data_IF_959633757167
#
_entry.id   IF_959633757167
#
_cell.length_a   1.000
_cell.length_b   1.000
_cell.length_c   1.000
_cell.angle_alpha   90.00
_cell.angle_beta   90.00
_cell.angle_gamma   90.00
#
_symmetry.space_group_name_H-M   'P 1'
#
loop_
_entity.id
_entity.type
_entity.pdbx_description
1 polymer ?
#
# COMPACT_ATOMS: atom_id res chain seq x y z
N UNK A 1 -23.71 54.59 -37.00
CA UNK A 1 -23.47 53.06 -36.50
C UNK A 1 -23.40 52.16 -37.39
N UNK A 2 -21.94 51.51 -37.28
CA UNK A 2 -20.91 50.48 -38.11
C UNK A 2 -20.12 50.05 -37.06
N UNK A 3 -19.69 51.15 -36.24
CA UNK A 3 -18.29 50.61 -34.98
C UNK A 3 -18.65 49.58 -34.07
N UNK A 4 -19.93 49.93 -33.34
CA UNK A 4 -20.86 49.77 -32.16
C UNK A 4 -21.27 48.28 -31.90
N UNK A 5 -20.78 47.25 -33.57
CA UNK A 5 -21.31 45.86 -33.62
C UNK A 5 -20.44 45.17 -33.70
N UNK A 6 -18.96 45.69 -33.48
CA UNK A 6 -17.67 45.48 -33.90
C UNK A 6 -17.20 44.77 -32.40
N UNK A 7 -17.66 45.68 -32.08
CA UNK A 7 -16.98 45.81 -30.19
C UNK A 7 -17.75 44.24 -29.54
N UNK A 8 -18.70 44.16 -30.00
CA UNK A 8 -19.86 43.24 -29.61
C UNK A 8 -19.13 41.57 -29.52
N UNK A 9 -19.38 41.98 -30.86
CA UNK A 9 -18.80 40.10 -31.22
C UNK A 9 -17.93 40.18 -30.89
N UNK A 10 -16.60 40.79 -30.33
CA UNK A 10 -14.99 40.44 -30.02
C UNK A 10 -15.61 40.43 -28.59
N UNK A 11 -16.39 40.77 -27.35
CA UNK A 11 -16.14 40.63 -26.11
C UNK A 11 -17.02 38.73 -26.35
N UNK A 12 -17.95 38.72 -27.30
CA UNK A 12 -18.69 37.28 -27.44
C UNK A 12 -17.30 36.06 -27.52
N UNK A 13 -16.09 36.67 -28.06
CA UNK A 13 -14.89 35.63 -28.30
C UNK A 13 -14.27 35.34 -27.27
N UNK A 14 -13.74 36.50 -26.34
CA UNK A 14 -13.35 36.27 -24.97
C UNK A 14 -13.72 35.73 -24.16
N UNK A 15 -15.13 35.33 -23.45
CA UNK A 15 -15.45 35.19 -22.62
C UNK A 15 -15.74 33.32 -22.68
N UNK A 16 -15.55 32.87 -23.70
CA UNK A 16 -15.09 30.96 -24.12
C UNK A 16 -13.33 30.75 -23.52
N UNK A 17 -13.35 31.83 -22.65
CA UNK A 17 -12.13 31.40 -21.63
C UNK A 17 -12.46 31.15 -20.31
N UNK A 18 -13.23 31.04 -20.20
CA UNK A 18 -13.80 30.28 -19.00
C UNK A 18 -13.13 28.79 -18.39
N UNK A 19 -12.12 28.62 -17.83
CA UNK A 19 -11.88 27.50 -17.19
C UNK A 19 -12.43 26.22 -17.92
N UNK A 20 -11.38 25.61 -18.93
CA UNK A 20 -12.11 24.38 -19.37
C UNK A 20 -12.36 23.24 -17.64
N UNK A 21 -13.23 23.12 -17.81
CA UNK A 21 -13.90 22.03 -16.79
C UNK A 21 -12.90 21.03 -16.87
N UNK A 22 -12.42 20.72 -16.18
CA UNK A 22 -11.60 19.17 -15.56
C UNK A 22 -12.44 17.96 -15.34
N UNK A 23 -12.64 17.56 -16.77
CA UNK A 23 -13.58 17.08 -16.52
C UNK A 23 -13.46 15.52 -15.87
N UNK A 24 -14.00 15.52 -14.73
CA UNK A 24 -13.62 14.94 -13.17
C UNK A 24 -14.60 13.58 -13.47
N UNK A 25 -14.22 12.48 -13.09
CA UNK A 25 -14.90 10.87 -13.85
C UNK A 25 -14.68 10.36 -12.55
N UNK A 26 -15.78 10.28 -12.04
CA UNK A 26 -16.12 9.60 -10.51
C UNK A 26 -15.96 7.71 -10.51
N UNK A 27 -15.65 7.64 -9.78
CA UNK A 27 -15.00 5.94 -9.85
C UNK A 27 -15.35 5.28 -8.20
N UNK A 28 -16.44 4.50 -8.52
CA UNK A 28 -16.62 3.68 -6.65
C UNK A 28 -15.42 2.62 -7.08
N UNK A 29 -14.71 2.37 -5.56
CA UNK A 29 -13.98 1.37 -5.48
C UNK A 29 -14.40 0.07 -5.27
N UNK A 30 -13.74 -1.07 -6.04
CA UNK A 30 -14.30 -2.29 -5.72
C UNK A 30 -13.32 -2.92 -4.97
N UNK A 31 -14.09 -3.56 -3.95
CA UNK A 31 -12.81 -4.36 -3.06
C UNK A 31 -12.10 -5.28 -3.99
N UNK A 32 -10.95 -5.73 -3.42
CA UNK A 32 -9.53 -6.53 -4.07
C UNK A 32 -10.22 -8.37 -3.90
N UNK A 33 -9.70 -8.94 -4.87
CA UNK A 33 -10.53 -10.35 -4.97
C UNK A 33 -8.93 -10.92 -4.96
N UNK A 34 -8.95 -12.34 -4.51
CA UNK A 34 -7.89 -12.74 -4.34
C UNK A 34 -6.56 -13.07 -5.32
N UNK A 35 -5.18 -12.52 -5.09
CA UNK A 35 -4.03 -12.41 -5.96
C UNK A 35 -4.13 -12.05 -6.93
N UNK A 36 -4.64 -10.44 -7.49
CA UNK A 36 -4.70 -9.86 -8.61
C UNK A 36 -3.67 -9.31 -9.18
N UNK A 37 -3.53 -9.21 -10.20
CA UNK A 37 -2.54 -8.07 -10.82
C UNK A 37 -2.51 -7.41 -11.70
N UNK A 38 -1.61 -6.27 -11.06
CA UNK A 38 -2.16 -4.62 -11.97
C UNK A 38 -0.75 -4.30 -12.75
N UNK A 39 -0.08 -5.00 -13.71
CA UNK A 39 0.56 -4.81 -14.75
C UNK A 39 0.12 -4.80 -15.96
N UNK A 40 -0.91 -4.73 -16.16
CA UNK A 40 -1.10 -4.48 -18.05
C UNK A 40 -0.11 -3.45 -18.79
N UNK A 41 -0.17 -3.42 -19.68
CA UNK A 41 1.04 -3.47 -20.78
C UNK A 41 0.03 -2.09 -21.57
N UNK A 42 0.10 -1.10 -21.89
CA UNK A 42 -1.06 -0.45 -22.22
C UNK A 42 -0.40 0.14 -23.37
N UNK A 43 -2.01 -0.55 -24.76
CA UNK A 43 -2.12 -0.33 -25.81
C UNK A 43 -1.32 0.78 -26.95
N UNK A 44 -2.20 2.18 -26.23
CA UNK A 44 -2.13 3.29 -26.32
C UNK A 44 -1.17 4.07 -25.53
N UNK A 45 -0.49 5.14 -26.04
CA UNK A 45 -0.05 6.19 -24.77
C UNK A 45 -1.03 6.67 -24.34
N UNK A 46 -2.36 6.63 -24.22
CA UNK A 46 -2.92 7.44 -23.69
C UNK A 46 -3.64 6.56 -22.71
N UNK A 47 -3.25 5.44 -22.37
CA UNK A 47 -3.86 4.31 -21.27
C UNK A 47 -3.05 4.22 -20.33
N UNK A 48 -1.59 5.23 -19.87
CA UNK A 48 -0.91 5.45 -19.05
C UNK A 48 -1.50 6.27 -17.92
N UNK A 49 -1.51 6.20 -16.54
CA UNK A 49 -2.03 7.31 -15.80
C UNK A 49 -1.42 8.03 -15.46
N UNK A 50 -1.34 9.59 -15.72
CA UNK A 50 -0.46 10.83 -15.01
C UNK A 50 -0.77 10.96 -14.10
N UNK A 51 -0.07 11.75 -13.11
CA UNK A 51 0.32 12.38 -11.96
C UNK A 51 0.49 13.80 -11.68
N UNK A 52 -0.16 14.84 -11.26
CA UNK A 52 0.11 16.63 -11.18
C UNK A 52 0.28 16.31 -9.86
N UNK A 53 1.78 16.88 -9.59
CA UNK A 53 1.89 17.52 -7.89
C UNK A 53 0.98 18.87 -7.78
N UNK A 54 0.35 19.03 -6.64
CA UNK A 54 0.27 20.48 -6.46
C UNK A 54 1.02 21.16 -5.25
N UNK A 55 1.28 22.34 -5.14
CA UNK A 55 2.12 22.52 -4.35
C UNK A 55 1.46 24.09 -3.27
N UNK A 56 0.24 24.37 -4.01
CA UNK A 56 -0.54 25.67 -3.98
C UNK A 56 -0.79 25.38 -1.83
N UNK A 57 0.06 24.55 -1.17
CA UNK A 57 -0.34 24.86 -0.32
C UNK A 57 0.37 24.30 0.69
N UNK A 58 0.86 24.33 2.45
CA UNK A 58 1.53 24.01 3.37
C UNK A 58 1.89 22.31 3.20
N UNK A 59 0.86 21.42 2.51
CA UNK A 59 1.51 20.24 2.27
C UNK A 59 1.50 19.82 0.88
N UNK A 60 2.53 19.00 0.01
CA UNK A 60 2.27 18.32 -1.22
C UNK A 60 1.20 17.82 -1.55
N UNK A 61 0.22 18.01 -2.62
CA UNK A 61 -1.02 17.20 -2.77
C UNK A 61 -0.39 16.76 -4.39
N UNK A 62 -1.29 15.55 -4.39
CA UNK A 62 -1.23 14.89 -6.12
C UNK A 62 -2.35 14.71 -6.33
N UNK A 63 -3.31 14.54 -7.88
CA UNK A 63 -4.03 14.27 -8.35
C UNK A 63 -3.87 13.38 -9.30
N UNK A 64 -4.78 12.42 -10.06
CA UNK A 64 -4.36 11.29 -10.82
C UNK A 64 -5.49 11.92 -11.87
N UNK A 65 -4.71 11.45 -12.93
CA UNK A 65 -5.85 11.90 -14.50
C UNK A 65 -5.29 10.26 -15.48
N UNK A 66 -6.37 10.13 -16.00
CA UNK A 66 -6.80 9.07 -17.26
C UNK A 66 -7.55 9.64 -18.21
N UNK A 67 -6.51 9.53 -19.62
CA UNK A 67 -7.10 10.07 -20.35
C UNK A 67 -7.02 11.69 -20.09
N UNK A 68 -8.44 12.54 -20.80
CA UNK A 68 -8.80 13.74 -20.71
C UNK A 68 -9.27 14.19 -19.21
N UNK A 69 -9.65 12.86 -18.40
CA UNK A 69 -10.41 12.84 -16.77
C UNK A 69 -9.60 12.92 -15.51
N UNK A 70 -9.54 14.11 -14.89
CA UNK A 70 -9.22 13.86 -13.30
C UNK A 70 -9.74 12.60 -12.55
N UNK A 71 -9.23 11.58 -11.93
CA UNK A 71 -9.50 10.76 -11.11
C UNK A 71 -10.11 11.31 -9.78
N UNK A 72 -11.32 10.75 -9.68
CA UNK A 72 -12.24 10.99 -8.12
C UNK A 72 -12.58 9.62 -7.47
N UNK A 73 -12.23 9.40 -6.68
CA UNK A 73 -12.50 8.54 -5.77
C UNK A 73 -13.71 8.46 -4.75
N UNK A 74 -14.90 7.94 -4.76
CA UNK A 74 -16.20 7.95 -4.08
C UNK A 74 -15.84 6.64 -3.04
N UNK A 75 -15.30 6.85 -1.85
CA UNK A 75 -14.99 6.05 -1.02
C UNK A 75 -16.16 5.77 -0.07
N UNK A 76 -17.56 6.86 0.00
CA UNK A 76 -18.80 6.36 1.05
C UNK A 76 -20.07 6.52 0.52
N UNK A 77 -20.78 6.74 0.56
CA UNK A 77 -22.09 7.12 0.08
C UNK A 77 -22.75 8.52 0.82
N UNK A 78 -22.05 9.05 2.27
CA UNK A 78 -21.69 9.99 2.49
C UNK A 78 -20.35 10.65 1.70
N UNK A 79 -19.39 10.76 1.17
CA UNK A 79 -18.10 11.11 0.46
C UNK A 79 -18.96 12.28 -0.46
N UNK A 80 -19.63 13.08 -0.08
CA UNK A 80 -20.08 14.10 -1.28
C UNK A 80 -18.52 14.99 -1.08
N UNK A 81 -17.53 14.98 -0.09
CA UNK A 81 -16.38 15.34 -0.06
C UNK A 81 -15.56 16.14 -1.55
N UNK A 82 -15.09 17.36 -1.99
CA UNK A 82 -14.64 17.95 -2.78
C UNK A 82 -12.99 17.22 -2.70
N UNK A 83 -12.86 16.69 -1.78
CA UNK A 83 -10.94 16.30 -1.48
C UNK A 83 -11.06 14.68 -2.10
N UNK A 84 -11.68 13.79 -2.53
CA UNK A 84 -11.13 12.55 -2.89
C UNK A 84 -10.86 12.79 -4.21
N UNK A 85 -10.16 13.77 -4.95
CA UNK A 85 -9.34 14.20 -6.07
C UNK A 85 -8.03 14.50 -5.65
N UNK A 86 -7.82 14.61 -4.32
CA UNK A 86 -6.28 15.23 -3.78
C UNK A 86 -5.80 13.93 -2.81
N UNK A 87 -4.76 13.62 -3.17
CA UNK A 87 -3.80 12.78 -2.19
C UNK A 87 -2.77 12.79 -1.57
N UNK A 88 -2.48 12.48 -0.82
CA UNK A 88 -1.38 12.78 0.29
C UNK A 88 -0.23 11.66 -0.18
N UNK A 89 -0.13 11.06 -1.15
CA UNK A 89 1.03 10.29 -1.46
C UNK A 89 0.29 9.48 -3.00
N UNK A 90 0.77 9.47 -4.01
CA UNK A 90 0.86 8.63 -5.27
C UNK A 90 2.07 8.33 -5.82
N UNK A 91 2.41 7.19 -5.70
CA UNK A 91 3.42 6.07 -6.27
C UNK A 91 2.86 5.37 -7.75
N UNK A 92 3.43 4.92 -8.72
CA UNK A 92 3.65 3.99 -9.34
C UNK A 92 4.45 2.73 -8.99
N UNK A 93 3.23 1.60 -9.08
CA UNK A 93 4.06 0.17 -8.95
C UNK A 93 4.28 -0.66 -9.47
N UNK A 94 4.34 -0.22 -10.93
CA UNK A 94 4.79 -0.83 -12.08
C UNK A 94 5.39 0.19 -13.19
N UNK A 95 6.34 0.10 -14.17
CA UNK A 95 7.25 0.97 -15.23
C UNK A 95 5.73 1.85 -16.32
N UNK A 96 5.18 0.69 -17.03
CA UNK A 96 4.06 0.91 -17.84
C UNK A 96 3.29 2.03 -17.07
N UNK A 97 2.93 2.16 -15.61
CA UNK A 97 1.84 3.78 -14.83
C UNK A 97 0.63 3.47 -15.45
N UNK A 98 0.39 2.04 -15.30
CA UNK A 98 -0.94 1.59 -15.40
C UNK A 98 -1.48 1.43 -13.62
N UNK A 99 -0.44 1.36 -13.06
CA UNK A 99 -0.92 0.81 -11.59
C UNK A 99 -0.54 2.35 -10.63
N UNK A 100 -1.11 2.51 -10.02
CA UNK A 100 -1.02 4.07 -9.11
C UNK A 100 -1.55 3.26 -7.84
N UNK A 101 -0.47 3.83 -7.03
CA UNK A 101 -1.12 3.48 -5.33
C UNK A 101 -1.43 4.42 -4.97
N UNK A 102 -2.05 4.93 -4.55
CA UNK A 102 -2.33 6.25 -3.62
C UNK A 102 -3.16 6.39 -2.14
N UNK A 103 -2.82 7.41 -1.45
CA UNK A 103 -3.70 8.18 -0.07
C UNK A 103 -4.12 8.97 -0.20
N UNK A 104 -5.69 8.56 -0.38
CA UNK A 104 -6.57 9.89 0.17
C UNK A 104 -6.15 10.93 1.52
N UNK A 105 -5.83 12.11 1.51
CA UNK A 105 -6.12 13.48 2.44
C UNK A 105 -7.49 13.46 3.10
N UNK A 106 -7.23 12.61 4.17
CA UNK A 106 -8.05 12.77 5.09
C UNK A 106 -7.53 13.10 6.40
N UNK A 107 -7.86 14.39 6.74
CA UNK A 107 -7.47 15.38 8.15
C UNK A 107 -8.04 14.92 9.24
N UNK A 108 -9.02 13.04 9.37
CA UNK A 108 -9.72 13.08 10.31
C UNK A 108 -8.72 12.31 11.38
N UNK A 109 -7.32 11.98 11.56
CA UNK A 109 -6.74 10.74 12.27
C UNK A 109 -6.65 9.37 12.37
N UNK A 110 -7.53 9.35 11.67
CA UNK A 110 -8.21 7.62 11.32
C UNK A 110 -7.19 6.96 10.38
N UNK A 111 -7.28 5.90 10.59
CA UNK A 111 -6.37 4.80 9.95
C UNK A 111 -5.70 5.35 8.66
N UNK A 112 -5.15 5.22 7.99
CA UNK A 112 -4.83 5.75 6.43
C UNK A 112 -5.41 4.71 5.55
N UNK A 113 -6.54 5.73 4.56
CA UNK A 113 -7.21 4.57 3.19
C UNK A 113 -6.34 4.53 2.28
N UNK A 114 -5.88 3.70 1.91
CA UNK A 114 -5.00 3.74 0.46
C UNK A 114 -6.09 3.21 -0.14
N UNK A 115 -5.55 2.95 -1.64
CA UNK A 115 -6.47 2.70 -3.36
C UNK A 115 -5.87 2.45 -4.01
N UNK A 116 -5.69 1.36 -4.87
CA UNK A 116 -4.74 1.67 -5.98
C UNK A 116 -6.08 1.54 -7.67
N UNK A 117 -5.26 2.68 -8.24
CA UNK A 117 -5.90 3.57 -9.48
C UNK A 117 -5.34 2.54 -10.16
N UNK A 118 -6.12 1.52 -10.91
CA UNK A 118 -5.11 0.49 -12.22
C UNK A 118 -6.11 0.19 -13.27
N UNK A 119 -4.87 0.64 -14.48
CA UNK A 119 -5.89 0.37 -15.84
C UNK A 119 -5.55 -1.19 -16.24
N UNK A 120 -6.69 -1.68 -16.84
CA UNK A 120 -7.19 -3.00 -16.92
C UNK A 120 -7.83 -3.33 -18.65
N UNK A 121 -7.36 -3.92 -19.88
CA UNK A 121 -7.86 -3.92 -20.64
C UNK A 121 -8.47 -2.15 -21.25
N UNK A 122 -7.78 -1.46 -21.25
CA UNK A 122 -7.61 0.02 -21.33
C UNK A 122 -9.10 0.21 -20.68
N UNK A 123 -9.58 -0.12 -19.74
CA UNK A 123 -10.33 0.68 -18.74
C UNK A 123 -10.33 1.23 -17.30
N UNK A 124 -10.07 2.28 -16.69
CA UNK A 124 -9.85 2.25 -15.42
C UNK A 124 -10.66 1.50 -14.29
N UNK A 125 -9.60 1.31 -13.03
CA UNK A 125 -10.47 1.00 -12.39
C UNK A 125 -10.06 1.21 -10.87
N UNK A 126 -10.40 1.00 -9.74
CA UNK A 126 -10.23 1.64 -8.66
C UNK A 126 -10.75 0.64 -7.30
N UNK A 127 -9.60 0.12 -6.59
CA UNK A 127 -9.27 -0.94 -5.87
C UNK A 127 -9.64 -0.14 -4.53
N UNK A 128 -10.22 -0.84 -3.48
CA UNK A 128 -10.22 -0.50 -2.50
C UNK A 128 -8.88 -1.58 -1.25
N UNK A 129 -7.56 -0.72 -1.10
CA UNK A 129 -7.28 -1.52 -0.30
C UNK A 129 -7.45 -1.45 1.17
N UNK A 130 -8.83 -2.04 1.76
CA UNK A 130 -9.30 -2.05 2.91
C UNK A 130 -9.76 -3.46 3.45
N UNK A 131 -9.26 -4.08 4.63
CA UNK A 131 -10.18 -4.96 5.02
C UNK A 131 -10.76 -4.45 6.48
N UNK A 132 -11.98 -4.98 6.79
CA UNK A 132 -12.49 -4.26 8.42
C UNK A 132 -11.54 -5.44 9.20
N UNK A 133 -11.48 -4.49 10.43
CA UNK A 133 -10.42 -4.93 11.72
C UNK A 133 -10.99 -4.52 12.97
N UNK A 134 -11.06 -5.46 13.82
CA UNK A 134 -11.39 -5.07 15.07
C UNK A 134 -10.15 -5.06 16.51
N UNK A 135 -9.18 -4.97 16.15
CA UNK A 135 -7.64 -4.74 16.49
C UNK A 135 -7.63 -3.81 17.41
N UNK A 136 -7.46 -3.71 18.72
CA UNK A 136 -7.05 -2.77 20.09
C UNK A 136 -6.37 -1.40 19.28
N UNK A 137 -5.11 -2.09 18.52
CA UNK A 137 -3.76 -1.12 18.74
C UNK A 137 -3.93 -0.99 17.05
N UNK A 138 -4.69 -1.25 16.68
CA UNK A 138 -4.80 -0.80 15.07
C UNK A 138 -4.47 0.58 14.20
N UNK A 139 -4.30 1.74 14.97
CA UNK A 139 -3.97 3.34 14.63
C UNK A 139 -2.79 3.00 15.03
N UNK A 140 -2.41 2.28 15.93
CA UNK A 140 -0.52 2.54 16.19
C UNK A 140 -0.21 1.68 15.12
N UNK A 141 -0.68 0.78 14.54
CA UNK A 141 0.05 -0.54 13.43
C UNK A 141 0.14 -0.08 11.77
N UNK A 142 -1.27 0.60 11.72
CA UNK A 142 -1.63 1.33 10.50
C UNK A 142 -0.94 1.97 9.56
N UNK A 143 -0.32 2.56 9.62
CA UNK A 143 0.55 3.54 8.87
C UNK A 143 0.58 3.65 7.50
N UNK A 144 -0.29 3.46 7.26
CA UNK A 144 -1.14 3.57 5.71
C UNK A 144 0.66 2.62 4.53
N UNK A 145 0.58 3.01 3.72
CA UNK A 145 1.79 3.08 2.61
C UNK A 145 3.24 2.70 3.16
N UNK A 146 3.67 1.54 3.16
CA UNK A 146 5.06 1.15 3.95
C UNK A 146 5.84 0.36 2.81
N UNK A 147 6.67 1.62 1.91
CA UNK A 147 7.73 0.81 1.35
C UNK A 147 8.65 -0.14 2.20
N UNK A 148 8.76 -1.07 1.23
CA UNK A 148 9.42 -2.26 2.07
C UNK A 148 10.88 -2.65 1.45
N UNK A 149 11.59 -1.91 1.16
CA UNK A 149 13.26 -1.85 0.36
C UNK A 149 12.56 -1.92 -1.47
N UNK A 150 13.34 -3.03 -2.22
CA UNK A 150 12.93 -2.99 -3.23
C UNK A 150 11.90 -3.48 -3.56
N UNK A 151 11.49 -4.24 -2.92
CA UNK A 151 10.30 -5.86 -2.81
C UNK A 151 9.11 -5.46 -3.23
N UNK A 152 8.90 -4.08 -3.03
CA UNK A 152 6.94 -3.99 -2.56
C UNK A 152 6.90 -2.57 -1.64
N UNK A 153 5.55 -3.12 -1.44
CA UNK A 153 4.68 -2.07 -0.66
C UNK A 153 3.49 -2.72 0.21
N UNK A 154 3.80 -2.50 1.99
CA UNK A 154 2.99 -3.04 2.84
C UNK A 154 2.30 -2.16 3.59
N UNK A 155 0.77 -2.37 2.61
CA UNK A 155 -0.50 -1.57 3.04
C UNK A 155 -1.23 -2.05 4.58
N UNK A 156 -1.52 -1.23 5.49
CA UNK A 156 -2.13 -1.41 7.03
C UNK A 156 -1.75 -2.88 7.38
N UNK A 157 -0.11 -3.27 6.81
CA UNK A 157 -0.19 -4.88 6.88
C UNK A 157 -1.33 -5.97 6.72
N UNK A 158 -1.63 -5.63 6.08
CA UNK A 158 -3.02 -6.06 5.34
C UNK A 158 -2.80 -6.91 4.21
N UNK A 159 -2.12 -5.86 2.80
CA UNK A 159 -2.06 -6.20 1.56
C UNK A 159 -0.26 -5.89 1.32
N UNK A 160 0.50 -7.29 0.63
CA UNK A 160 1.35 -6.90 -0.02
C UNK A 160 1.23 -6.86 -1.06
N UNK A 161 2.34 -5.44 -1.90
CA UNK A 161 1.91 -5.34 -3.43
C UNK A 161 3.58 -5.19 -3.73
N UNK A 162 3.70 -6.09 -4.55
CA UNK A 162 5.14 -6.39 -5.02
C UNK A 162 5.90 -5.24 -6.14
N UNK A 163 6.49 -5.02 -6.06
CA UNK A 163 7.34 -4.08 -6.87
C UNK A 163 7.02 -4.96 -8.21
N UNK A 164 7.03 -3.76 -9.62
CA UNK A 164 7.46 -4.14 -10.98
C UNK A 164 6.43 -5.08 -11.64
N UNK A 165 5.75 -6.32 -10.84
CA UNK A 165 4.28 -7.13 -11.34
C UNK A 165 3.54 -6.31 -10.81
N UNK A 166 3.17 -5.29 -9.97
CA UNK A 166 2.17 -5.22 -9.28
C UNK A 166 1.17 -6.36 -8.77
N UNK A 167 1.45 -7.23 -8.36
CA UNK A 167 0.61 -8.37 -7.94
C UNK A 167 0.46 -7.99 -6.46
N UNK A 168 -1.16 -8.31 -6.03
CA UNK A 168 -1.06 -7.54 -4.81
C UNK A 168 -2.10 -9.06 -3.90
N UNK A 169 -0.92 -9.25 -2.52
CA UNK A 169 -1.16 -10.23 -1.56
C UNK A 169 -1.92 -9.47 -0.53
N UNK A 170 -2.86 -10.99 -0.20
CA UNK A 170 -3.42 -10.49 1.21
C UNK A 170 -2.67 -11.21 2.19
N UNK A 171 -2.49 -10.43 3.12
CA UNK A 171 -1.15 -10.84 4.21
C UNK A 171 -2.45 -11.04 5.21
N UNK A 172 -1.96 -12.57 5.50
CA UNK A 172 -2.54 -13.53 6.22
C UNK A 172 -2.74 -13.08 7.85
N UNK A 173 -3.93 -12.61 8.35
CA UNK A 173 -3.61 -12.60 9.73
C UNK A 173 -2.96 -13.25 11.00
N UNK A 174 -2.61 -13.09 11.78
CA UNK A 174 -2.47 -13.28 13.36
C UNK A 174 -3.93 -13.76 13.53
N UNK A 175 -4.63 -13.25 13.49
CA UNK A 175 -5.99 -13.22 13.76
C UNK A 175 -7.10 -12.86 12.83
N UNK A 176 -8.08 -13.72 12.51
CA UNK A 176 -8.50 -13.04 10.92
C UNK A 176 -10.05 -12.21 11.56
N UNK A 177 -10.16 -11.52 12.54
CA UNK A 177 -10.58 -10.45 12.84
C UNK A 177 -9.66 -8.97 13.16
N UNK A 178 -8.18 -9.60 13.45
CA UNK A 178 -7.23 -8.33 13.79
C UNK A 178 -6.47 -8.44 12.57
N UNK A 179 -6.41 -6.80 12.30
CA UNK A 179 -4.68 -6.64 11.56
C UNK A 179 -3.72 -7.04 12.67
N UNK A 180 -2.77 -7.03 11.86
CA UNK A 180 -1.30 -7.66 12.61
C UNK A 180 -0.94 -6.32 12.89
N UNK A 181 -1.29 -7.24 14.69
CA UNK A 181 -0.77 -5.76 15.72
C UNK A 181 0.63 -5.59 15.92
N UNK A 182 1.59 -5.70 14.92
CA UNK A 182 3.14 -5.41 15.20
C UNK A 182 3.66 -5.15 13.90
N UNK A 183 5.51 -4.45 14.49
CA UNK A 183 5.92 -3.85 13.59
C UNK A 183 6.52 -4.92 12.67
N UNK A 184 6.84 -4.55 11.51
CA UNK A 184 7.69 -4.98 10.47
C UNK A 184 9.08 -4.78 10.82
N UNK A 185 9.84 -6.12 11.06
CA UNK A 185 10.90 -6.25 11.70
C UNK A 185 12.04 -6.69 10.58
N UNK A 186 11.72 -7.17 9.58
CA UNK A 186 12.74 -7.97 8.42
C UNK A 186 12.01 -8.85 7.79
N UNK A 187 12.41 -8.90 6.20
CA UNK A 187 12.25 -10.37 5.62
C UNK A 187 13.45 -11.07 5.02
N UNK A 188 12.10 -12.41 4.57
CA UNK A 188 13.38 -13.69 4.70
C UNK A 188 14.03 -13.15 3.76
N UNK A 189 15.82 -13.92 3.72
CA UNK A 189 16.21 -13.38 1.97
C UNK A 189 15.96 -13.99 0.91
N UNK A 190 14.93 -14.51 0.72
CA UNK A 190 14.06 -14.79 -0.94
C UNK A 190 13.31 -14.00 -0.74
N UNK A 191 12.68 -12.72 0.58
CA UNK A 191 11.75 -11.45 0.54
C UNK A 191 10.44 -12.25 0.11
N UNK A 192 9.82 -13.25 0.98
CA UNK A 192 8.77 -13.62 0.02
C UNK A 192 7.96 -14.13 1.61
N UNK A 193 8.68 -13.94 2.88
CA UNK A 193 8.07 -13.88 4.10
C UNK A 193 8.43 -12.11 4.78
N UNK A 194 7.14 -11.78 5.54
CA UNK A 194 7.39 -10.81 6.51
C UNK A 194 7.57 -11.19 7.65
N UNK A 195 8.28 -10.77 8.19
CA UNK A 195 8.42 -10.83 10.10
C UNK A 195 8.04 -9.73 10.47
N UNK A 196 6.90 -9.80 11.77
CA UNK A 196 6.43 -8.75 12.61
C UNK A 196 6.66 -9.40 13.71
N UNK A 197 7.22 -8.07 14.54
CA UNK A 197 6.90 -8.12 15.76
C UNK A 197 5.73 -8.01 16.46
N UNK A 198 5.09 -8.80 16.94
CA UNK A 198 3.52 -9.10 17.77
C UNK A 198 3.66 -9.31 18.91
N UNK A 199 3.58 -8.28 20.14
CA UNK A 199 3.95 -8.55 21.58
C UNK A 199 5.23 -9.34 21.94
N UNK A 200 4.89 -10.75 22.33
CA UNK A 200 5.63 -11.72 22.82
C UNK A 200 6.45 -12.71 21.62
N UNK A 201 5.85 -12.62 20.45
CA UNK A 201 5.84 -13.76 19.03
C UNK A 201 6.63 -12.68 17.80
N UNK A 202 7.10 -13.33 17.23
CA UNK A 202 8.03 -13.29 16.02
C UNK A 202 6.44 -13.65 14.84
N UNK A 203 5.41 -12.72 14.47
CA UNK A 203 4.91 -13.64 13.79
C UNK A 203 5.35 -13.39 12.06
N UNK A 204 5.28 -14.41 11.48
CA UNK A 204 5.75 -14.45 10.19
C UNK A 204 4.76 -14.99 9.11
N UNK A 205 4.03 -14.09 7.93
CA UNK A 205 3.87 -14.53 6.73
C UNK A 205 4.49 -14.59 5.96
N UNK A 206 4.70 -16.22 4.98
CA UNK A 206 5.11 -16.52 3.55
C UNK A 206 3.54 -15.55 2.88
N UNK A 207 3.61 -14.76 2.26
CA UNK A 207 2.89 -14.00 1.64
C UNK A 207 2.18 -14.48 0.31
N UNK A 208 3.32 -15.25 -0.46
CA UNK A 208 2.86 -15.83 -1.59
C UNK A 208 1.87 -17.27 -1.31
N UNK A 209 2.11 -17.98 -0.67
CA UNK A 209 2.06 -19.62 -0.06
C UNK A 209 0.58 -19.48 1.67
N UNK A 210 0.42 -18.49 2.14
CA UNK A 210 -0.11 -18.29 3.45
C UNK A 210 0.48 -18.92 4.59
N UNK A 211 1.16 -19.31 4.09
CA UNK A 211 1.77 -19.84 5.49
C UNK A 211 2.55 -19.10 6.54
N UNK A 212 2.26 -19.62 7.25
CA UNK A 212 2.57 -18.91 8.88
C UNK A 212 2.96 -19.25 10.04
N UNK A 213 4.40 -18.57 10.84
CA UNK A 213 4.89 -19.09 12.02
C UNK A 213 5.03 -18.48 13.16
N UNK A 214 4.56 -18.44 14.40
CA UNK A 214 4.68 -17.82 15.24
C UNK A 214 6.30 -18.28 16.20
N UNK A 215 7.05 -17.47 16.25
CA UNK A 215 8.14 -18.02 16.90
C UNK A 215 8.43 -16.91 17.98
N UNK A 216 8.34 -17.49 19.45
CA UNK A 216 7.98 -17.18 20.63
C UNK A 216 9.52 -15.80 20.55
N UNK A 217 9.15 -15.11 21.49
CA UNK A 217 10.78 -13.79 21.27
C UNK A 217 10.83 -14.34 23.04
N UNK A 218 12.42 -14.98 22.81
CA UNK A 218 13.14 -15.88 23.91
C UNK A 218 13.03 -14.42 25.37
N UNK A 219 13.34 -14.79 26.43
CA UNK A 219 12.98 -13.87 27.56
C UNK A 219 14.88 -13.62 27.31
N UNK A 220 14.70 -12.63 27.70
CA UNK A 220 16.44 -11.89 28.02
C UNK A 220 16.82 -10.88 26.81
N UNK A 221 15.70 -11.11 26.07
CA UNK A 221 15.65 -10.00 24.44
C UNK A 221 15.87 -8.81 25.06
N UNK A 222 16.34 -7.74 24.53
CA UNK A 222 16.89 -6.17 24.82
C UNK A 222 15.31 -5.61 24.68
N UNK A 223 14.51 -5.20 25.44
CA UNK A 223 13.32 -4.34 25.62
C UNK A 223 13.93 -2.69 25.35
N UNK A 224 12.82 -2.32 24.44
CA UNK A 224 12.43 -0.80 24.63
C UNK A 224 13.32 -0.14 23.57
N UNK A 225 14.88 -0.69 23.22
CA UNK A 225 15.41 -0.21 22.24
C UNK A 225 15.45 -1.09 21.02
N UNK A 226 14.77 -0.45 20.13
CA UNK A 226 14.67 -1.02 18.88
C UNK A 226 15.79 -1.60 18.07
N UNK A 227 16.78 -0.72 17.97
CA UNK A 227 18.37 -1.33 17.36
C UNK A 227 18.92 -2.13 18.11
N UNK A 228 18.95 -2.36 19.36
CA UNK A 228 19.54 -3.38 20.34
C UNK A 228 18.58 -4.55 19.68
N UNK A 229 17.56 -4.56 20.06
CA UNK A 229 16.54 -5.53 19.86
C UNK A 229 16.72 -6.20 18.48
N UNK A 230 16.41 -5.28 17.58
CA UNK A 230 16.90 -5.95 15.87
C UNK A 230 18.37 -6.92 15.68
N UNK A 231 19.44 -5.98 16.27
CA UNK A 231 20.98 -6.71 16.89
C UNK A 231 20.98 -7.80 16.67
N UNK A 232 20.24 -8.18 17.94
CA UNK A 232 19.72 -9.63 19.02
C UNK A 232 18.98 -10.63 17.63
N UNK A 233 17.69 -9.89 17.37
CA UNK A 233 17.32 -10.77 16.68
C UNK A 233 18.11 -11.26 15.55
N UNK A 234 19.03 -10.64 14.61
CA UNK A 234 19.95 -10.87 13.46
C UNK A 234 21.30 -11.85 14.21
N UNK A 235 21.46 -11.89 15.48
CA UNK A 235 22.37 -12.46 15.78
C UNK A 235 22.24 -13.68 16.31
N UNK A 236 20.91 -13.54 17.42
CA UNK A 236 20.05 -15.36 17.58
C UNK A 236 19.12 -16.09 16.98
N UNK A 237 19.04 -15.69 15.97
CA UNK A 237 18.02 -16.56 14.66
C UNK A 237 18.82 -16.99 13.24
N UNK A 238 18.09 -17.71 13.17
CA UNK A 238 18.32 -18.13 11.61
C UNK A 238 17.48 -18.42 10.65
N UNK A 239 17.59 -18.15 9.63
CA UNK A 239 16.36 -18.17 8.21
C UNK A 239 16.96 -19.93 8.00
N UNK A 240 15.75 -20.72 8.51
CA UNK A 240 15.56 -22.18 7.62
C UNK A 240 14.49 -22.29 7.00
N UNK A 241 14.46 -23.24 6.05
CA UNK A 241 13.24 -23.78 5.24
C UNK A 241 12.94 -24.71 6.05
N UNK A 242 11.04 -24.63 5.67
CA UNK A 242 10.33 -25.65 5.81
C UNK A 242 10.24 -26.79 5.36
N UNK A 243 9.40 -28.04 5.41
CA UNK A 243 9.08 -28.60 4.41
C UNK A 243 8.62 -28.63 3.30
N UNK A 244 7.81 -27.71 2.74
CA UNK A 244 7.33 -26.65 1.71
C UNK A 244 8.21 -25.68 1.03
N UNK A 245 9.51 -25.77 1.23
CA UNK A 245 10.79 -24.95 0.55
C UNK A 245 10.34 -23.51 1.59
N UNK A 246 9.24 -23.22 2.52
CA UNK A 246 9.21 -21.83 2.51
C UNK A 246 10.51 -21.04 3.89
N UNK A 247 10.47 -20.09 3.87
CA UNK A 247 12.22 -19.45 4.47
C UNK A 247 11.28 -19.25 5.84
N UNK A 248 12.06 -19.34 6.75
CA UNK A 248 11.38 -18.96 7.69
C UNK A 248 12.28 -18.40 9.36
N UNK A 249 12.35 -17.79 9.99
CA UNK A 249 13.41 -17.65 10.92
C UNK A 249 12.87 -18.09 12.31
N UNK A 250 13.98 -19.02 12.55
CA UNK A 250 14.12 -19.80 14.10
C UNK A 250 14.86 -19.13 14.54
N UNK A 251 14.43 -19.22 15.82
CA UNK A 251 15.92 -19.11 16.83
C UNK A 251 16.84 -20.27 16.91
N UNK A 252 17.82 -19.73 16.77
CA UNK A 252 19.37 -20.68 16.94
C UNK A 252 20.27 -19.41 18.02
N UNK A 253 20.51 -20.97 18.76
CA UNK A 253 21.49 -20.82 19.80
C UNK A 253 22.88 -21.26 19.68
N UNK A 254 23.83 -20.34 19.70
CA UNK A 254 25.14 -21.04 18.87
C UNK A 254 26.05 -21.54 20.03
N UNK A 255 25.52 -20.77 21.36
CA UNK A 255 25.81 -21.45 22.64
C UNK A 255 24.56 -22.41 23.23
N UNK A 256 23.82 -23.12 22.92
CA UNK A 256 23.11 -23.91 23.90
C UNK A 256 24.08 -25.36 23.95
N UNK A 257 24.31 -25.27 25.00
CA UNK A 257 24.64 -26.69 25.89
C UNK A 257 23.79 -27.82 25.14
N UNK A 258 23.95 -28.58 23.90
CA UNK A 258 22.91 -29.56 23.60
C UNK A 258 23.56 -30.87 24.64
N UNK A 259 22.69 -31.25 25.29
CA UNK A 259 22.34 -32.37 25.88
C UNK A 259 22.46 -33.56 25.38
N UNK A 260 23.78 -34.46 25.34
CA UNK A 260 24.36 -36.05 23.91
C UNK A 260 22.89 -36.43 24.12
N UNK A 261 22.08 -36.70 24.99
CA UNK A 261 20.42 -37.91 24.56
C UNK A 261 19.65 -36.99 23.71
N UNK A 262 20.21 -35.53 22.65
CA UNK A 262 19.27 -35.51 21.99
C UNK A 262 19.36 -36.41 20.15
N UNK A 263 20.83 -36.94 20.49
CA UNK A 263 21.56 -37.68 18.96
C UNK A 263 21.15 -39.29 19.30
N UNK A 264 20.38 -39.69 20.14
CA UNK A 264 19.88 -41.06 20.29
C UNK A 264 18.76 -41.40 19.25
#
# INVERSE_FOLDING_TARGET
>A
MKLSLVAIALIILSAGCSQQDQKVKNYTPRTLTKNEVFNDFPTNASDSISVLSNNQGKLETFSAKFRDSTVHIQAGAADQNKDATKFVSAQFINQQKTALLVQIADSSGMIPRPFLIAVKDGVLEVISLYRPSKGKEDLKFSKGVKKIGATGYLVNNDFFITNVTAKVYLVKRQNDEERIQGDVLLLSPDKQTIVFTAKNVLYQVNYRTDDVVSEPIVAGSPKGDEAAFNNWITTNYAFTKNKRGNTFLKYHDDNRIVDMKEFK
#
